data_IF_860219554926
#
_entry.id   IF_860219554926
#
_cell.length_a   1.000
_cell.length_b   1.000
_cell.length_c   1.000
_cell.angle_alpha   90.00
_cell.angle_beta   90.00
_cell.angle_gamma   90.00
#
_symmetry.space_group_name_H-M   'P 1'
#
loop_
_entity.id
_entity.type
_entity.pdbx_description
1 polymer ?
#
# COMPACT_ATOMS: atom_id res chain seq x y z
N UNK A 1 0.87 16.34 8.53
CA UNK A 1 -0.10 15.83 8.37
C UNK A 1 0.89 14.67 6.88
N UNK A 2 1.85 13.52 7.15
CA UNK A 2 2.34 13.11 5.78
C UNK A 2 1.26 11.98 5.01
N UNK A 3 0.86 12.41 3.30
CA UNK A 3 0.62 11.62 2.95
C UNK A 3 2.18 11.02 2.22
N UNK A 4 1.94 9.70 1.42
CA UNK A 4 2.48 9.05 0.75
C UNK A 4 1.89 8.48 -0.33
N UNK A 5 1.76 9.00 -1.43
CA UNK A 5 1.85 7.79 -2.94
C UNK A 5 2.11 6.82 -2.98
N UNK A 6 0.77 5.78 -3.52
CA UNK A 6 0.95 4.25 -3.66
C UNK A 6 0.46 4.22 -4.96
N UNK A 7 0.59 5.00 -5.64
CA UNK A 7 0.97 4.60 -7.09
C UNK A 7 -0.28 5.39 -7.75
N UNK A 8 -0.16 6.29 -9.01
CA UNK A 8 -1.33 6.13 -10.03
C UNK A 8 -2.19 7.87 -9.09
N UNK A 9 -1.59 8.03 -8.06
CA UNK A 9 -2.10 9.50 -7.89
C UNK A 9 -2.99 8.89 -6.38
N UNK A 10 -2.91 7.94 -5.88
CA UNK A 10 -3.39 7.53 -4.86
C UNK A 10 -2.58 8.14 -3.72
N UNK A 11 -3.40 8.34 -2.18
CA UNK A 11 -2.37 8.71 -1.27
C UNK A 11 -3.00 8.42 -0.24
N UNK A 12 -2.40 7.75 0.61
CA UNK A 12 -2.80 7.34 2.13
C UNK A 12 -1.95 7.78 2.98
N UNK A 13 -2.69 8.02 3.70
CA UNK A 13 -2.27 8.78 5.52
C UNK A 13 -0.75 7.69 5.81
N UNK A 14 0.45 8.72 6.27
CA UNK A 14 1.67 7.81 6.76
C UNK A 14 0.86 7.31 8.49
N UNK A 15 0.37 7.86 9.09
CA UNK A 15 0.01 7.86 10.04
C UNK A 15 -1.12 6.57 10.54
N UNK A 16 -1.74 6.09 9.29
CA UNK A 16 -2.75 5.22 9.24
C UNK A 16 -2.26 3.56 9.37
N UNK A 17 -1.14 3.84 8.80
CA UNK A 17 -0.99 2.75 8.16
C UNK A 17 0.28 1.51 8.92
N UNK A 18 -0.20 0.51 9.14
CA UNK A 18 0.34 -0.17 10.11
C UNK A 18 1.56 -1.02 9.83
N UNK A 19 1.04 -1.68 8.98
CA UNK A 19 2.29 -2.81 8.16
C UNK A 19 2.42 -2.43 6.37
N UNK A 20 3.37 -3.09 5.84
CA UNK A 20 3.48 -2.96 4.50
C UNK A 20 4.75 -4.32 4.65
N UNK A 21 3.79 -4.75 2.94
CA UNK A 21 4.39 -6.57 3.03
C UNK A 21 4.57 -6.66 2.01
N UNK A 22 5.38 -7.97 1.65
CA UNK A 22 4.92 -8.28 0.23
C UNK A 22 3.98 -9.62 0.22
N UNK A 23 3.31 -9.30 -1.27
CA UNK A 23 2.29 -10.34 -1.76
C UNK A 23 2.15 -11.26 -1.54
N UNK A 24 3.99 -11.86 -1.95
CA UNK A 24 4.17 -13.36 -1.96
C UNK A 24 4.27 -14.49 -1.21
N UNK A 25 3.93 -13.98 0.38
CA UNK A 25 4.09 -14.86 1.73
C UNK A 25 2.46 -16.04 1.63
N UNK A 26 2.45 -16.81 2.29
CA UNK A 26 1.10 -17.14 2.31
C UNK A 26 0.30 -16.53 3.32
N UNK A 27 1.04 -16.36 4.59
CA UNK A 27 -0.32 -15.36 5.57
C UNK A 27 -0.84 -14.18 4.53
N UNK A 28 -0.08 -13.54 4.04
CA UNK A 28 -0.16 -12.03 2.99
C UNK A 28 -1.51 -12.83 2.08
N UNK A 29 -1.25 -13.90 1.44
CA UNK A 29 -2.17 -14.14 0.96
C UNK A 29 -3.97 -14.58 1.80
N UNK A 30 -3.53 -15.42 2.49
CA UNK A 30 -4.64 -15.32 3.29
C UNK A 30 -5.52 -13.94 4.05
N UNK A 31 -4.47 -13.10 4.20
CA UNK A 31 -5.21 -11.44 4.94
C UNK A 31 -5.69 -11.38 3.82
N UNK A 32 -5.52 -11.33 2.11
CA UNK A 32 -5.92 -10.80 1.00
C UNK A 32 -7.18 -11.37 1.11
N UNK A 33 -7.25 -12.69 1.19
CA UNK A 33 -8.35 -13.17 0.89
C UNK A 33 -9.55 -13.30 1.77
N UNK A 34 -9.31 -12.69 3.15
CA UNK A 34 -10.35 -12.52 4.21
C UNK A 34 -10.29 -11.01 4.26
N UNK A 35 -9.96 -10.24 3.12
CA UNK A 35 -10.06 -8.29 3.48
C UNK A 35 -10.94 -8.73 2.32
N UNK A 36 -10.84 -9.75 0.82
CA UNK A 36 -11.82 -9.71 0.09
C UNK A 36 -13.04 -9.91 0.38
N UNK A 37 -13.55 -10.72 0.98
CA UNK A 37 -14.62 -11.65 1.81
C UNK A 37 -15.45 -10.36 2.32
N UNK A 38 -14.22 -9.93 3.33
CA UNK A 38 -15.40 -8.53 3.89
C UNK A 38 -15.13 -7.41 3.12
N UNK A 39 -14.90 -7.22 1.82
CA UNK A 39 -14.91 -5.91 1.22
C UNK A 39 -14.05 -5.16 1.65
N UNK A 40 -12.89 -5.34 2.07
CA UNK A 40 -12.04 -3.93 2.00
C UNK A 40 -10.97 -4.29 2.04
N UNK A 41 -11.00 -4.60 0.31
CA UNK A 41 -9.92 -4.18 -0.09
C UNK A 41 -9.92 -3.09 -0.94
N UNK A 42 -9.16 -2.40 -1.66
CA UNK A 42 -8.52 -1.17 -1.82
C UNK A 42 -7.54 -1.35 -3.03
N UNK A 43 -8.21 -1.48 -4.38
CA UNK A 43 -7.05 -2.21 -5.22
C UNK A 43 -6.75 -0.55 -6.19
N UNK A 44 -5.45 0.01 -5.73
CA UNK A 44 -5.13 1.17 -6.55
C UNK A 44 -3.57 0.79 -7.50
N UNK A 45 -3.49 -0.99 -8.48
CA UNK A 45 -2.83 -1.29 -8.93
C UNK A 45 -2.52 -0.82 -10.68
N UNK A 46 -4.57 -0.82 -10.71
CA UNK A 46 -4.22 -0.05 -12.18
C UNK A 46 -4.25 -1.48 -13.10
N UNK A 47 -4.39 -2.49 -12.24
CA UNK A 47 -4.05 -3.97 -13.89
C UNK A 47 -3.35 -3.89 -13.67
N UNK A 48 -2.27 -3.70 -12.93
CA UNK A 48 -1.13 -3.78 -13.25
C UNK A 48 -0.64 -5.05 -11.95
N UNK A 49 0.44 -5.85 -11.71
CA UNK A 49 0.83 -6.71 -11.35
C UNK A 49 1.01 -6.41 -9.69
N UNK A 50 0.05 -6.69 -8.57
CA UNK A 50 0.21 -6.02 -7.40
C UNK A 50 2.08 -6.49 -6.94
N UNK A 51 2.61 -5.35 -5.94
CA UNK A 51 4.01 -5.47 -5.30
C UNK A 51 4.44 -5.02 -3.99
N UNK A 52 3.33 -4.83 -3.56
CA UNK A 52 2.82 -4.31 -2.34
C UNK A 52 1.59 -4.37 -1.75
N UNK A 53 1.83 -4.95 -0.56
CA UNK A 53 0.45 -4.50 0.74
C UNK A 53 0.36 -3.97 1.59
N UNK A 54 -0.52 -2.61 1.58
CA UNK A 54 -0.57 -1.99 2.68
C UNK A 54 -1.75 -1.77 3.82
N UNK A 55 -1.49 -2.29 4.56
CA UNK A 55 -2.14 -2.34 5.94
C UNK A 55 -2.73 -1.47 6.56
N UNK A 56 -3.93 -0.88 6.84
CA UNK A 56 -4.37 0.32 7.44
C UNK A 56 -5.17 0.22 8.73
N UNK A 57 -4.78 1.09 9.96
CA UNK A 57 -5.76 0.76 10.80
C UNK A 57 -7.05 0.76 11.11
N UNK A 58 -7.84 0.95 9.48
CA UNK A 58 -9.22 0.84 9.97
C UNK A 58 -9.37 -0.80 9.43
N UNK A 59 -8.08 -1.45 8.99
CA UNK A 59 -8.57 -3.00 8.39
C UNK A 59 -8.57 -3.20 7.04
N UNK A 60 -8.02 -2.04 6.77
CA UNK A 60 -8.43 -1.91 5.23
C UNK A 60 -6.88 -2.52 4.71
N UNK A 61 -7.22 -3.37 3.14
CA UNK A 61 -5.88 -3.76 2.55
C UNK A 61 -5.60 -3.28 1.17
N UNK A 62 -4.60 -2.89 0.91
CA UNK A 62 -4.56 -1.79 -0.36
C UNK A 62 -3.80 -2.68 -1.16
N UNK A 63 -3.83 -2.83 -2.30
CA UNK A 63 -3.24 -3.44 -3.20
C UNK A 63 -2.59 -2.21 -4.16
N UNK A 64 -1.07 -2.32 -4.05
CA UNK A 64 -0.52 -1.16 -4.73
C UNK A 64 0.66 -1.91 -5.99
N UNK A 65 0.85 -1.44 -6.94
CA UNK A 65 1.58 -1.69 -8.42
C UNK A 65 3.32 -1.27 -7.66
N UNK A 66 3.10 -0.65 -6.75
CA UNK A 66 5.30 -0.08 -6.05
C UNK A 66 5.34 -1.16 -5.48
N UNK A 67 6.69 -0.99 -5.67
CA UNK A 67 7.38 -2.05 -4.71
C UNK A 67 6.94 -1.54 -3.31
N UNK A 68 7.25 -2.49 -2.23
CA UNK A 68 6.73 -2.25 -0.70
C UNK A 68 8.15 -1.82 -0.50
N UNK A 69 9.72 -2.08 -0.69
CA UNK A 69 10.34 -1.26 -0.38
C UNK A 69 10.46 0.36 -0.55
N UNK A 70 10.33 0.54 -1.84
CA UNK A 70 9.96 2.10 -2.20
C UNK A 70 8.79 2.72 -1.50
N UNK A 71 7.53 1.95 -1.13
CA UNK A 71 6.71 2.69 -0.24
C UNK A 71 6.90 2.99 1.31
N UNK A 72 7.99 2.09 1.29
CA UNK A 72 8.80 2.16 2.73
C UNK A 72 9.56 3.06 2.84
N UNK A 73 10.50 3.44 1.63
CA UNK A 73 11.47 4.52 1.82
C UNK A 73 10.75 6.00 1.83
N UNK A 74 9.63 5.85 1.19
CA UNK A 74 8.72 6.80 1.26
C UNK A 74 7.89 7.59 2.45
N UNK A 75 7.45 5.94 3.36
CA UNK A 75 7.17 6.42 4.53
C UNK A 75 8.24 7.15 5.39
N UNK A 76 9.47 6.57 5.48
CA UNK A 76 10.64 6.81 6.50
C UNK A 76 11.33 8.10 6.02
N UNK A 77 10.98 8.96 4.62
CA UNK A 77 11.22 10.30 4.39
C UNK A 77 10.87 11.33 5.01
N UNK A 78 11.11 12.25 5.65
CA UNK A 78 10.58 13.65 6.41
C UNK A 78 10.46 14.42 5.01
N UNK A 79 11.27 14.67 4.01
CA UNK A 79 10.80 15.47 3.05
C UNK A 79 9.50 15.41 1.89
N UNK A 80 9.28 14.62 1.80
CA UNK A 80 8.12 13.59 1.62
C UNK A 80 7.91 14.80 0.00
N UNK A 81 8.80 14.72 -0.75
CA UNK A 81 8.36 15.67 -1.65
C UNK A 81 7.86 15.26 -2.74
N UNK A 82 7.87 14.84 -3.09
CA UNK A 82 7.39 14.66 -3.55
C UNK A 82 7.78 13.94 -4.67
N UNK A 83 7.54 14.09 -5.58
CA UNK A 83 7.86 13.53 -6.32
C UNK A 83 7.19 13.00 -6.90
N UNK A 84 7.09 12.46 -7.19
CA UNK A 84 6.73 12.00 -7.67
C UNK A 84 6.98 11.31 -8.54
N UNK A 85 6.80 10.38 -9.00
CA UNK A 85 7.26 10.33 -9.90
C UNK A 85 6.50 9.21 -10.30
N UNK A 86 6.42 8.28 -10.42
CA UNK A 86 6.42 7.26 -11.06
C UNK A 86 6.00 6.52 -11.05
N UNK A 87 5.29 6.03 -11.22
CA UNK A 87 5.18 5.41 -11.52
C UNK A 87 4.87 4.47 -12.01
#
# INVERSE_FOLDING_TARGET
MKFINVGFGNMVSASRIVAIASPDSAPIKRLISDAKDGNRIIDVSCGRRTRAIIITDSEHVILSAIAAETITNRLSTDESDTDTEEE
#
